data_IF_885583838829
#
_entry.id   IF_885583838829
#
_cell.length_a   1.000
_cell.length_b   1.000
_cell.length_c   1.000
_cell.angle_alpha   90.00
_cell.angle_beta   90.00
_cell.angle_gamma   90.00
#
_symmetry.space_group_name_H-M   'P 1'
#
loop_
_entity.id
_entity.type
_entity.pdbx_description
1 polymer ?
#
# COMPACT_ATOMS: atom_id res chain seq x y z
N UNK A 1 -22.06 13.23 31.14
CA UNK A 1 -22.15 14.60 30.54
C UNK A 1 -21.40 14.56 29.59
N UNK A 2 -20.68 13.94 28.08
CA UNK A 2 -21.87 13.43 27.06
C UNK A 2 -21.47 12.27 26.72
N UNK A 3 -22.65 11.44 26.90
CA UNK A 3 -22.26 10.13 26.46
C UNK A 3 -22.10 10.16 24.74
N UNK A 4 -21.02 9.87 23.84
CA UNK A 4 -20.74 9.75 22.43
C UNK A 4 -21.98 9.10 22.24
N UNK A 5 -22.29 8.97 22.17
CA UNK A 5 -23.04 8.22 20.96
C UNK A 5 -22.44 8.23 19.74
N UNK A 6 -21.68 7.12 19.54
CA UNK A 6 -21.03 7.00 18.20
C UNK A 6 -21.66 7.09 17.23
N UNK A 7 -20.74 7.93 15.79
CA UNK A 7 -22.35 8.26 14.57
C UNK A 7 -22.79 6.51 14.46
N UNK A 8 -23.59 7.06 13.83
CA UNK A 8 -24.70 5.46 13.07
C UNK A 8 -23.61 4.73 12.41
N UNK A 9 -23.46 3.54 12.05
CA UNK A 9 -22.44 2.97 10.98
C UNK A 9 -22.28 3.76 9.83
N UNK A 10 -23.72 3.92 8.89
CA UNK A 10 -23.84 4.61 7.76
C UNK A 10 -22.72 5.68 7.33
N UNK A 11 -22.90 6.50 9.21
CA UNK A 11 -21.87 7.81 8.51
C UNK A 11 -20.45 7.89 8.57
N UNK A 12 -19.72 6.74 9.23
CA UNK A 12 -18.66 6.60 9.55
C UNK A 12 -18.47 5.91 8.25
N UNK A 13 -18.87 5.12 7.54
CA UNK A 13 -18.68 3.94 6.30
C UNK A 13 -19.01 5.44 5.24
N UNK A 14 -19.21 6.41 5.17
CA UNK A 14 -19.85 7.70 4.26
C UNK A 14 -18.45 7.93 4.22
N UNK A 15 -18.36 8.60 5.01
CA UNK A 15 -17.01 9.62 5.81
C UNK A 15 -15.86 8.64 5.67
N UNK A 16 -15.19 7.71 5.46
CA UNK A 16 -14.65 6.46 4.74
C UNK A 16 -14.47 6.31 3.85
N UNK A 17 -15.72 6.41 2.63
CA UNK A 17 -15.74 6.45 1.41
C UNK A 17 -15.04 7.59 0.81
N UNK A 18 -15.81 8.74 1.71
CA UNK A 18 -15.62 9.92 1.11
C UNK A 18 -13.83 10.47 1.22
N UNK A 19 -13.09 10.04 2.29
CA UNK A 19 -11.65 10.38 2.18
C UNK A 19 -11.10 9.36 1.17
N UNK A 20 -11.43 7.92 0.61
CA UNK A 20 -10.99 6.85 0.15
C UNK A 20 -11.73 7.37 -1.58
N UNK A 21 -12.21 8.22 -1.94
CA UNK A 21 -12.69 9.02 -3.12
C UNK A 21 -11.87 9.94 -3.03
N UNK A 22 -11.45 10.85 -2.40
CA UNK A 22 -10.29 11.83 -2.30
C UNK A 22 -9.24 11.58 -2.65
N UNK A 23 -8.72 10.38 -2.09
CA UNK A 23 -7.29 9.86 -2.55
C UNK A 23 -7.42 9.29 -3.79
N UNK A 24 -8.40 9.54 -4.46
CA UNK A 24 -8.17 8.68 -5.96
C UNK A 24 -8.04 9.71 -6.41
N UNK A 25 -7.94 10.90 -6.33
CA UNK A 25 -7.89 12.31 -7.00
C UNK A 25 -6.78 12.47 -7.65
N UNK A 26 -6.77 12.25 -9.11
CA UNK A 26 -5.40 12.85 -9.53
C UNK A 26 -4.55 14.00 -8.78
N UNK A 27 -3.75 13.93 -8.76
CA UNK A 27 -2.62 15.53 -8.06
C UNK A 27 -2.83 15.50 -6.47
N UNK A 28 -4.15 15.27 -5.77
CA UNK A 28 -3.88 14.75 -4.12
C UNK A 28 -2.60 14.51 -3.79
N UNK A 29 -1.83 14.90 -3.10
CA UNK A 29 -0.65 14.29 -2.63
C UNK A 29 -0.05 15.06 -0.98
N UNK A 30 -0.47 13.81 -0.40
CA UNK A 30 -0.18 14.33 1.08
C UNK A 30 1.29 14.64 1.95
N UNK A 31 1.49 16.03 1.73
CA UNK A 31 2.65 16.36 1.97
C UNK A 31 2.68 16.00 3.64
N UNK A 32 3.95 14.89 3.89
CA UNK A 32 3.77 14.95 5.69
C UNK A 32 5.46 15.98 5.43
N UNK A 33 4.72 17.13 6.29
CA UNK A 33 6.02 17.85 7.00
C UNK A 33 6.19 17.23 8.59
N UNK A 34 7.86 16.64 8.23
CA UNK A 34 8.78 16.07 9.24
C UNK A 34 8.95 17.65 10.40
N UNK A 35 7.74 17.64 11.56
CA UNK A 35 8.27 18.19 12.45
C UNK A 35 9.50 18.07 13.12
N UNK A 36 10.88 18.29 12.84
CA UNK A 36 12.21 18.37 13.72
C UNK A 36 11.84 19.56 14.38
N UNK A 37 11.52 19.32 15.88
CA UNK A 37 11.73 20.45 16.83
C UNK A 37 12.97 19.97 17.75
N UNK A 38 14.34 20.78 17.40
CA UNK A 38 15.32 20.65 18.65
C UNK A 38 15.25 21.09 20.17
N UNK A 39 14.24 21.35 20.26
CA UNK A 39 14.35 22.25 22.13
C UNK A 39 13.00 21.52 22.95
N UNK A 40 12.90 20.23 23.92
CA UNK A 40 12.30 20.43 25.15
C UNK A 40 12.76 19.36 26.13
N UNK A 41 13.41 19.11 27.31
CA UNK A 41 13.42 17.93 28.28
C UNK A 41 12.11 18.03 28.78
N UNK A 42 12.07 16.68 30.07
CA UNK A 42 10.76 16.21 30.68
C UNK A 42 10.41 16.81 32.14
N UNK A 43 8.69 16.64 31.71
CA UNK A 43 8.42 16.03 33.49
C UNK A 43 6.65 16.42 33.79
N UNK A 44 6.10 15.57 34.24
CA UNK A 44 5.02 15.57 35.40
C UNK A 44 3.79 14.46 35.21
N UNK A 45 3.96 13.71 35.62
CA UNK A 45 2.97 12.58 36.41
C UNK A 45 1.41 12.70 35.99
N UNK A 46 0.62 11.50 35.87
CA UNK A 46 -0.58 10.84 36.16
C UNK A 46 -1.07 10.68 37.65
N UNK A 47 -2.75 11.02 37.37
CA UNK A 47 -3.49 9.55 37.84
C UNK A 47 -4.63 9.60 37.16
N UNK A 48 -5.55 8.30 36.73
CA UNK A 48 -5.33 7.09 37.52
C UNK A 48 -6.83 6.86 38.11
N UNK A 49 -7.66 5.88 36.98
CA UNK A 49 -9.19 5.59 37.53
C UNK A 49 -9.44 4.44 36.28
N UNK A 50 -9.68 2.94 37.15
CA UNK A 50 -10.27 1.99 36.77
C UNK A 50 -12.05 2.33 35.97
N UNK A 51 -12.45 1.51 34.86
CA UNK A 51 -13.75 0.42 35.56
C UNK A 51 -13.69 -0.48 34.49
N UNK A 52 -14.80 -1.23 34.74
CA UNK A 52 -14.78 -2.85 34.39
C UNK A 52 -16.36 -3.13 33.09
N UNK A 53 -16.27 -4.28 32.42
CA UNK A 53 -17.13 -5.06 31.90
C UNK A 53 -18.52 -4.88 31.32
N UNK A 54 -19.11 -5.06 30.33
CA UNK A 54 -19.70 -6.04 29.91
C UNK A 54 -19.76 -6.53 28.81
N UNK A 55 -19.45 -7.22 27.30
CA UNK A 55 -20.08 -8.72 27.46
C UNK A 55 -21.22 -9.42 26.37
N UNK A 56 -22.17 -8.19 26.15
CA UNK A 56 -23.29 -8.48 25.49
C UNK A 56 -23.70 -8.35 23.62
N UNK A 57 -22.93 -7.26 23.09
CA UNK A 57 -23.98 -6.69 22.42
C UNK A 57 -23.14 -7.53 21.08
N UNK A 58 -22.77 -8.63 20.62
CA UNK A 58 -22.21 -9.85 19.41
C UNK A 58 -23.26 -10.15 19.04
N UNK A 59 -24.71 -10.60 19.11
CA UNK A 59 -25.86 -10.96 18.53
C UNK A 59 -26.68 -10.61 17.71
N UNK A 60 -26.92 -9.42 17.41
CA UNK A 60 -27.53 -8.83 16.33
C UNK A 60 -27.12 -7.52 15.60
N UNK A 61 -26.93 -7.70 14.37
CA UNK A 61 -27.53 -7.46 13.16
C UNK A 61 -26.82 -7.79 12.16
N UNK A 62 -27.07 -9.37 11.31
CA UNK A 62 -27.15 -9.88 10.45
C UNK A 62 -28.25 -9.66 10.19
N UNK A 63 -28.99 -8.80 9.32
CA UNK A 63 -29.62 -8.81 8.02
C UNK A 63 -30.06 -6.99 7.33
N UNK A 64 -30.03 -7.18 5.98
CA UNK A 64 -30.32 -6.00 5.23
C UNK A 64 -29.33 -4.92 4.60
N UNK A 65 -28.51 -5.97 4.08
CA UNK A 65 -27.97 -4.82 2.78
C UNK A 65 -28.46 -4.98 1.47
N UNK A 66 -29.33 -4.40 0.75
CA UNK A 66 -30.21 -4.52 -0.65
C UNK A 66 -30.50 -3.51 -1.18
N UNK A 67 -30.24 -2.08 -0.72
CA UNK A 67 -31.22 -1.02 -1.45
C UNK A 67 -30.76 0.53 -2.06
N UNK A 68 -29.18 0.55 -2.13
CA UNK A 68 -28.40 1.84 -3.41
C UNK A 68 -27.37 1.17 -4.50
N UNK A 69 -28.47 0.67 -5.17
CA UNK A 69 -27.56 0.23 -6.58
C UNK A 69 -28.10 1.10 -7.74
N UNK A 70 -29.02 2.24 -7.42
CA UNK A 70 -29.83 2.98 -8.38
C UNK A 70 -28.73 4.53 -8.46
N UNK A 71 -28.11 4.95 -7.44
CA UNK A 71 -27.49 6.76 -7.45
C UNK A 71 -26.51 6.28 -8.33
N UNK A 72 -25.69 5.50 -8.59
CA UNK A 72 -24.00 5.19 -9.24
C UNK A 72 -24.56 5.45 -10.53
N UNK A 73 -25.45 6.00 -11.41
CA UNK A 73 -25.66 5.75 -13.09
C UNK A 73 -25.68 6.97 -13.61
N UNK A 74 -25.02 8.22 -12.82
CA UNK A 74 -25.54 9.45 -12.94
C UNK A 74 -24.24 10.41 -13.50
N UNK A 75 -22.92 9.97 -13.06
CA UNK A 75 -21.68 10.55 -13.29
C UNK A 75 -20.70 9.88 -14.61
N UNK A 76 -21.18 10.18 -15.79
CA UNK A 76 -20.56 9.76 -17.05
C UNK A 76 -20.50 10.96 -17.73
N UNK A 77 -19.47 11.33 -17.70
CA UNK A 77 -18.77 11.80 -19.06
C UNK A 77 -17.32 12.80 -18.90
N UNK A 78 -16.67 12.33 -19.93
CA UNK A 78 -14.53 12.45 -19.38
C UNK A 78 -14.01 14.14 -20.27
N UNK A 79 -13.10 14.40 -19.61
CA UNK A 79 -12.09 15.43 -19.90
C UNK A 79 -10.61 14.61 -20.47
N UNK A 80 -10.35 15.09 -21.61
CA UNK A 80 -9.40 14.13 -22.37
C UNK A 80 -8.10 15.00 -22.20
N UNK A 81 -7.21 14.82 -23.03
CA UNK A 81 -5.87 15.37 -22.72
C UNK A 81 -5.20 16.53 -21.92
N UNK A 82 -4.18 16.48 -21.56
CA UNK A 82 -2.94 17.28 -21.55
C UNK A 82 -1.62 16.48 -21.22
N UNK A 83 -0.88 16.50 -22.44
CA UNK A 83 0.20 15.98 -21.99
C UNK A 83 1.51 17.14 -22.26
N UNK A 84 3.10 17.05 -21.48
CA UNK A 84 4.30 17.63 -21.69
C UNK A 84 4.53 18.35 -20.18
N UNK A 85 6.10 18.31 -20.17
CA UNK A 85 7.05 18.01 -20.89
C UNK A 85 7.94 18.39 -19.38
N UNK A 86 8.97 17.50 -19.41
CA UNK A 86 10.89 18.02 -18.77
C UNK A 86 11.52 19.09 -19.41
N UNK A 87 11.87 19.81 -19.36
CA UNK A 87 13.29 20.30 -19.70
C UNK A 87 13.42 21.77 -18.72
N UNK A 88 14.90 21.37 -18.30
CA UNK A 88 16.53 21.87 -17.68
C UNK A 88 15.64 23.55 -18.16
N UNK A 89 16.26 24.67 -16.99
CA UNK A 89 15.95 25.99 -17.69
C UNK A 89 17.42 26.37 -17.83
N UNK A 90 17.49 27.74 -18.76
CA UNK A 90 18.50 28.66 -18.71
C UNK A 90 17.99 29.85 -19.72
N UNK A 91 17.91 31.13 -19.68
CA UNK A 91 17.15 31.61 -19.89
C UNK A 91 16.26 33.01 -19.36
N UNK A 92 16.56 33.72 -19.14
CA UNK A 92 15.80 34.93 -18.82
C UNK A 92 14.42 35.26 -19.22
N UNK A 93 13.83 35.85 -18.72
CA UNK A 93 12.29 36.61 -18.83
C UNK A 93 12.78 37.81 -19.71
N UNK A 94 11.60 37.42 -20.30
CA UNK A 94 10.49 39.48 -20.55
C UNK A 94 9.17 38.99 -20.77
N UNK A 95 9.03 40.16 -19.93
CA UNK A 95 7.63 40.24 -20.38
C UNK A 95 6.13 39.93 -20.44
N UNK A 96 5.66 39.49 -19.50
CA UNK A 96 3.89 39.00 -20.00
C UNK A 96 3.62 38.04 -18.92
N UNK A 97 3.15 38.23 -17.61
CA UNK A 97 2.44 36.60 -16.75
C UNK A 97 2.10 38.19 -15.60
N UNK A 98 0.65 38.96 -16.25
CA UNK A 98 -0.22 39.50 -15.37
C UNK A 98 -1.07 38.22 -14.20
N UNK A 99 -1.22 38.02 -13.30
CA UNK A 99 -2.04 37.07 -12.36
C UNK A 99 -3.34 36.66 -13.06
N UNK A 100 -3.25 35.05 -13.17
CA UNK A 100 -4.19 34.48 -12.94
C UNK A 100 -3.69 33.10 -12.43
N UNK A 101 -3.00 32.41 -11.85
CA UNK A 101 -3.34 30.63 -11.16
C UNK A 101 -3.20 30.31 -9.63
N UNK A 102 -4.31 31.61 -9.14
CA UNK A 102 -5.35 31.17 -7.92
C UNK A 102 -6.35 30.23 -7.97
N UNK A 103 -7.19 29.90 -8.82
CA UNK A 103 -7.68 28.46 -8.95
C UNK A 103 -7.47 27.65 -9.43
N UNK A 104 -6.87 26.30 -9.64
CA UNK A 104 -7.95 25.37 -8.31
C UNK A 104 -7.34 24.38 -7.84
N UNK A 105 -6.30 24.83 -6.91
CA UNK A 105 -5.67 23.87 -6.20
C UNK A 105 -5.80 24.02 -4.72
N UNK A 106 -6.79 25.38 -3.96
CA UNK A 106 -7.13 25.19 -3.26
C UNK A 106 -8.31 24.81 -2.31
N UNK A 107 -9.20 24.51 -3.06
CA UNK A 107 -10.52 24.14 -3.22
C UNK A 107 -10.24 22.21 -2.10
N UNK A 108 -9.41 21.59 -3.12
CA UNK A 108 -9.39 20.07 -3.19
C UNK A 108 -8.35 19.32 -1.80
N UNK A 109 -7.52 20.51 -1.81
CA UNK A 109 -7.00 20.48 -0.98
C UNK A 109 -7.75 21.11 1.08
N UNK A 110 -8.45 21.56 0.88
CA UNK A 110 -9.23 22.43 1.63
C UNK A 110 -10.18 21.22 2.38
N UNK A 111 -10.85 20.58 1.06
CA UNK A 111 -12.25 19.55 1.10
C UNK A 111 -11.50 18.47 1.53
N UNK A 112 -10.10 18.30 1.46
CA UNK A 112 -9.59 16.63 2.15
C UNK A 112 -9.34 16.71 3.22
N UNK A 113 -8.47 17.75 3.94
CA UNK A 113 -8.26 18.36 5.11
C UNK A 113 -9.57 18.03 6.04
N UNK A 114 -10.76 18.85 5.68
CA UNK A 114 -12.07 19.16 5.78
C UNK A 114 -12.34 16.97 6.30
N UNK A 115 -12.32 16.23 5.29
CA UNK A 115 -13.10 15.56 5.11
C UNK A 115 -12.21 13.95 6.51
N UNK A 116 -10.56 14.23 6.19
CA UNK A 116 -9.76 13.49 7.16
C UNK A 116 -9.96 14.00 8.30
N UNK A 117 -9.92 15.06 8.19
CA UNK A 117 -10.52 15.76 9.74
C UNK A 117 -11.95 15.09 10.93
N UNK A 118 -12.68 15.03 9.88
CA UNK A 118 -13.86 14.94 10.40
C UNK A 118 -14.01 12.75 10.43
N UNK A 119 -13.23 12.80 9.38
CA UNK A 119 -13.15 10.93 9.37
C UNK A 119 -11.99 10.48 11.37
N UNK A 120 -11.36 11.23 11.16
CA UNK A 120 -10.61 11.15 12.61
C UNK A 120 -10.98 11.61 13.68
N UNK A 121 -11.99 12.69 14.03
CA UNK A 121 -13.00 12.91 14.73
C UNK A 121 -14.07 11.79 14.95
N UNK A 122 -14.37 11.33 14.36
CA UNK A 122 -15.02 10.33 14.26
C UNK A 122 -14.34 8.91 14.70
N UNK A 123 -13.15 8.50 13.89
CA UNK A 123 -12.61 7.37 14.93
C UNK A 123 -11.80 7.40 15.97
N UNK A 124 -11.62 8.42 15.97
CA UNK A 124 -10.30 8.21 16.91
C UNK A 124 -10.33 8.81 18.46
N UNK A 125 -11.46 10.17 18.16
CA UNK A 125 -12.05 10.51 19.47
C UNK A 125 -12.84 9.55 20.15
N UNK A 126 -13.47 8.79 20.68
CA UNK A 126 -13.51 7.77 21.42
C UNK A 126 -12.57 7.50 21.98
N UNK A 127 -11.19 7.42 21.33
CA UNK A 127 -10.05 6.36 22.11
C UNK A 127 -8.81 7.21 22.40
N UNK A 128 -8.98 8.49 21.70
CA UNK A 128 -7.95 9.80 21.66
C UNK A 128 -6.99 9.49 22.34
N UNK A 129 -7.54 9.62 24.48
CA UNK A 129 -6.39 9.69 25.91
C UNK A 129 -5.82 8.09 26.03
N UNK A 130 -6.00 7.03 24.73
CA UNK A 130 -5.88 6.23 24.78
C UNK A 130 -4.65 5.55 23.85
N UNK A 131 -4.35 6.65 22.70
CA UNK A 131 -3.62 6.24 22.00
C UNK A 131 -2.12 6.86 22.34
N UNK A 132 -1.93 7.55 22.58
CA UNK A 132 -0.66 7.99 23.64
C UNK A 132 0.61 7.64 22.75
N UNK A 133 1.69 7.60 23.07
CA UNK A 133 2.70 7.18 21.42
C UNK A 133 3.39 5.87 21.66
N UNK A 134 1.92 4.60 21.51
CA UNK A 134 2.11 3.84 21.71
C UNK A 134 2.00 2.98 20.39
N UNK A 135 2.74 1.74 20.00
CA UNK A 135 1.71 0.67 18.71
C UNK A 135 0.49 0.57 18.78
N UNK A 136 -0.10 0.74 18.07
CA UNK A 136 -1.52 0.81 17.67
C UNK A 136 -1.53 -0.63 17.03
N UNK A 137 -2.80 -1.33 17.24
CA UNK A 137 -2.86 -2.79 16.54
C UNK A 137 -4.37 -2.39 15.90
N UNK A 138 -4.89 -1.79 14.49
CA UNK A 138 -6.00 -1.90 13.73
C UNK A 138 -6.56 -2.65 13.41
N UNK A 139 -7.89 -3.27 13.26
CA UNK A 139 -8.42 -3.93 12.78
C UNK A 139 -9.94 -3.54 12.41
N UNK A 140 -9.94 -3.08 11.23
CA UNK A 140 -10.90 -2.32 10.23
C UNK A 140 -11.60 -3.99 10.13
N UNK A 141 -12.96 -3.22 10.04
CA UNK A 141 -14.71 -4.38 9.13
C UNK A 141 -14.54 -3.28 8.16
N UNK A 142 -14.69 -4.03 7.14
CA UNK A 142 -15.42 -3.49 5.51
C UNK A 142 -14.06 -2.17 4.83
N UNK A 143 -14.94 -0.99 4.63
CA UNK A 143 -14.27 0.15 4.03
C UNK A 143 -13.33 0.84 5.11
N UNK A 144 -13.27 0.19 6.34
CA UNK A 144 -12.15 0.79 7.50
C UNK A 144 -11.15 0.17 7.24
N UNK A 145 -10.67 -1.12 6.53
CA UNK A 145 -9.40 -1.60 5.76
C UNK A 145 -8.78 -1.07 5.22
N UNK A 146 -9.19 0.36 4.16
CA UNK A 146 -8.74 0.89 3.48
C UNK A 146 -8.59 2.21 3.98
N UNK A 147 -8.92 2.42 5.25
CA UNK A 147 -8.35 4.10 5.64
C UNK A 147 -6.97 3.93 6.33
N UNK A 148 -6.35 5.02 5.81
CA UNK A 148 -4.94 4.97 6.34
C UNK A 148 -4.59 5.63 7.45
N UNK A 149 -5.29 5.02 8.69
CA UNK A 149 -5.15 5.31 9.74
C UNK A 149 -3.26 6.13 10.06
N UNK A 150 -2.66 5.69 9.23
CA UNK A 150 -1.38 6.25 9.68
C UNK A 150 -1.69 7.91 9.25
N UNK A 151 -2.15 8.26 8.12
CA UNK A 151 -1.99 9.82 7.87
C UNK A 151 -3.38 10.67 8.51
N UNK A 152 -4.25 9.78 9.34
CA UNK A 152 -5.55 10.44 9.55
C UNK A 152 -4.60 11.65 11.07
N UNK A 153 -5.17 12.38 11.27
CA UNK A 153 -4.32 13.77 12.19
C UNK A 153 -5.02 12.91 13.58
N UNK A 154 -4.30 13.48 15.16
CA UNK A 154 -5.53 13.57 15.95
C UNK A 154 -6.22 14.43 15.92
N UNK A 155 -7.85 14.12 16.33
CA UNK A 155 -8.61 14.59 16.70
C UNK A 155 -8.63 16.21 17.85
N UNK A 156 -9.15 17.19 17.40
CA UNK A 156 -9.04 18.50 18.18
C UNK A 156 -8.06 19.45 17.35
N UNK A 157 -6.76 19.08 16.41
CA UNK A 157 -5.52 19.73 16.26
C UNK A 157 -6.52 20.18 14.63
N UNK A 158 -6.57 21.55 14.62
CA UNK A 158 -6.90 22.13 13.43
C UNK A 158 -5.86 23.47 13.10
N UNK A 159 -5.58 23.46 11.67
CA UNK A 159 -4.72 24.27 11.01
C UNK A 159 -3.27 24.37 10.41
N UNK A 160 -1.94 24.62 10.65
CA UNK A 160 -0.80 24.14 10.10
C UNK A 160 -0.19 22.86 11.04
N UNK A 161 -0.84 22.78 12.23
CA UNK A 161 -0.13 21.66 13.16
C UNK A 161 -0.54 20.37 13.02
N UNK A 162 -0.99 19.99 12.13
CA UNK A 162 -1.89 18.70 11.38
C UNK A 162 -1.14 18.03 11.22
N UNK A 163 -0.72 17.03 12.64
CA UNK A 163 0.55 15.77 12.75
C UNK A 163 -0.19 14.71 12.63
N UNK A 164 0.15 14.13 11.25
CA UNK A 164 -0.78 12.35 11.17
C UNK A 164 -0.10 11.43 12.42
N UNK A 165 -1.18 10.62 12.43
CA UNK A 165 -1.00 9.58 13.57
C UNK A 165 0.44 8.50 13.01
N UNK A 166 1.06 8.84 11.86
CA UNK A 166 1.92 7.69 12.43
C UNK A 166 3.31 8.59 12.70
N UNK A 167 3.32 10.02 12.84
CA UNK A 167 3.97 10.50 13.48
C UNK A 167 4.95 10.46 14.87
N UNK A 168 3.41 9.93 15.57
CA UNK A 168 3.98 9.45 17.18
C UNK A 168 3.42 7.79 17.36
N UNK A 169 2.80 7.85 16.34
CA UNK A 169 2.46 5.92 16.63
C UNK A 169 3.00 5.16 15.37
N UNK A 170 3.25 3.62 16.16
CA UNK A 170 3.65 2.73 15.17
C UNK A 170 2.23 2.28 14.71
N UNK A 171 1.94 1.81 12.95
CA UNK A 171 0.41 1.65 13.09
C UNK A 171 0.71 0.53 11.99
N UNK A 172 0.09 -0.49 12.78
CA UNK A 172 0.11 -1.98 12.29
C UNK A 172 -1.68 -2.42 12.01
N UNK A 173 -1.84 -2.92 10.90
CA UNK A 173 -2.85 -3.29 10.29
C UNK A 173 -2.95 -4.67 10.45
N UNK A 174 -4.12 -5.52 10.96
CA UNK A 174 -4.82 -6.54 11.28
C UNK A 174 -5.36 -7.09 10.66
N UNK A 175 -5.48 -8.04 9.90
CA UNK A 175 -6.94 -8.86 9.38
C UNK A 175 -7.94 -9.00 10.19
N UNK A 176 -7.40 -9.72 11.28
CA UNK A 176 -8.13 -10.03 12.47
C UNK A 176 -7.43 -9.83 13.84
N UNK A 177 -8.08 -9.66 15.11
CA UNK A 177 -7.45 -9.93 16.46
C UNK A 177 -7.24 -11.47 16.76
N UNK A 178 -8.19 -12.76 15.79
CA UNK A 178 -7.52 -13.94 15.58
C UNK A 178 -6.02 -14.29 15.29
N UNK A 179 -6.03 -13.79 13.64
CA UNK A 179 -4.59 -13.54 13.29
C UNK A 179 -3.40 -13.37 14.00
N UNK A 180 -3.69 -12.62 15.25
CA UNK A 180 -2.67 -11.82 15.86
C UNK A 180 -2.15 -13.49 16.57
N UNK A 181 -3.29 -14.25 17.14
CA UNK A 181 -3.13 -14.80 18.35
C UNK A 181 -2.35 -16.32 17.26
N UNK A 182 -2.66 -16.48 16.44
CA UNK A 182 -1.74 -17.46 15.28
C UNK A 182 -0.43 -17.18 14.80
N UNK A 183 -0.38 -15.98 14.76
CA UNK A 183 0.87 -15.46 13.81
C UNK A 183 1.72 -15.34 15.18
N UNK A 184 1.43 -15.21 16.64
CA UNK A 184 2.17 -15.48 17.92
C UNK A 184 2.37 -16.59 18.38
N UNK A 185 1.64 -17.69 18.09
CA UNK A 185 2.20 -19.14 18.47
C UNK A 185 2.96 -19.71 17.31
N UNK A 186 3.11 -19.20 16.00
CA UNK A 186 4.18 -19.82 15.34
C UNK A 186 5.05 -19.43 14.78
N UNK A 187 5.20 -17.94 15.40
CA UNK A 187 6.49 -17.29 15.60
C UNK A 187 6.86 -17.62 16.99
N UNK A 188 6.66 -17.96 18.22
CA UNK A 188 7.42 -18.66 19.17
C UNK A 188 8.27 -19.51 19.27
N UNK A 189 7.64 -20.86 18.21
CA UNK A 189 8.78 -22.52 17.76
C UNK A 189 9.77 -21.49 16.64
N UNK A 190 10.05 -20.70 15.71
CA UNK A 190 10.08 -20.56 14.20
C UNK A 190 11.84 -19.80 14.62
N UNK A 191 12.75 -21.04 14.14
CA UNK A 191 13.85 -19.89 13.42
C UNK A 191 14.13 -19.10 12.53
N UNK A 192 14.90 -18.03 12.76
CA UNK A 192 15.10 -16.97 11.75
C UNK A 192 15.80 -17.66 10.57
N UNK A 193 15.49 -17.36 9.58
CA UNK A 193 15.90 -17.70 8.12
C UNK A 193 17.40 -16.97 8.33
N UNK A 194 18.74 -17.72 7.69
CA UNK A 194 19.83 -17.53 7.58
C UNK A 194 20.31 -16.50 6.70
N UNK A 195 20.10 -16.39 5.93
CA UNK A 195 20.25 -14.72 5.11
C UNK A 195 19.04 -13.88 5.17
N UNK A 196 19.56 -12.30 4.84
CA UNK A 196 18.90 -11.21 5.12
C UNK A 196 18.15 -10.76 4.03
N UNK A 197 18.19 -11.08 2.28
CA UNK A 197 16.99 -10.62 1.73
C UNK A 197 16.68 -11.37 0.50
N UNK A 198 15.87 -11.34 -0.50
CA UNK A 198 15.68 -11.79 -1.62
C UNK A 198 14.83 -10.40 -2.30
N UNK A 199 15.35 -10.47 -3.23
CA UNK A 199 14.58 -8.93 -3.83
C UNK A 199 14.26 -9.62 -5.62
N UNK A 200 12.64 -9.61 -6.20
CA UNK A 200 12.50 -9.29 -7.38
C UNK A 200 12.08 -7.71 -8.16
N UNK A 201 12.69 -7.30 -8.85
CA UNK A 201 12.56 -5.83 -9.35
C UNK A 201 12.90 -5.92 -10.61
N UNK A 202 12.13 -4.48 -11.29
CA UNK A 202 12.62 -4.53 -12.85
C UNK A 202 11.93 -5.19 -13.85
N UNK A 203 11.13 -6.08 -13.67
CA UNK A 203 10.81 -7.13 -14.59
C UNK A 203 10.35 -6.67 -16.44
N UNK A 204 10.45 -7.69 -17.37
CA UNK A 204 10.06 -7.30 -18.16
C UNK A 204 8.24 -7.38 -18.52
N UNK A 205 8.02 -6.08 -19.29
CA UNK A 205 6.23 -6.49 -19.20
C UNK A 205 5.86 -6.49 -20.87
N UNK A 206 6.34 -5.81 -21.34
CA UNK A 206 6.25 -6.15 -22.96
C UNK A 206 7.58 -6.63 -24.18
N UNK A 207 7.02 -7.47 -25.45
CA UNK A 207 7.91 -8.04 -25.81
C UNK A 207 8.68 -6.36 -26.56
N UNK A 208 7.90 -5.47 -26.69
CA UNK A 208 9.18 -4.12 -27.46
C UNK A 208 10.01 -3.08 -26.68
N UNK A 209 10.09 -3.97 -25.09
CA UNK A 209 11.18 -3.51 -24.68
C UNK A 209 12.09 -3.49 -24.74
N UNK A 210 12.71 -2.69 -24.94
CA UNK A 210 14.66 -2.34 -25.41
C UNK A 210 15.59 -3.59 -24.40
N UNK A 211 15.47 -4.06 -23.52
CA UNK A 211 15.84 -5.77 -22.91
C UNK A 211 15.42 -6.71 -23.99
N UNK A 212 14.60 -6.64 -24.79
CA UNK A 212 14.27 -7.94 -25.84
C UNK A 212 15.12 -7.94 -26.92
N UNK A 213 16.04 -8.64 -27.35
CA UNK A 213 16.96 -8.90 -28.45
C UNK A 213 16.64 -9.41 -29.82
N UNK A 214 14.78 -10.09 -29.29
CA UNK A 214 14.25 -10.61 -31.00
C UNK A 214 13.04 -10.82 -30.66
N UNK A 215 11.92 -10.10 -30.85
CA UNK A 215 10.55 -9.81 -30.69
C UNK A 215 9.93 -11.56 -31.54
N UNK A 216 9.63 -12.47 -31.28
CA UNK A 216 8.71 -13.56 -32.25
C UNK A 216 7.66 -12.62 -31.37
N UNK A 217 6.87 -12.55 -33.00
CA UNK A 217 5.10 -12.50 -32.50
C UNK A 217 4.87 -14.00 -31.50
N UNK A 218 3.67 -13.39 -30.82
CA UNK A 218 3.74 -14.20 -29.70
C UNK A 218 2.29 -15.42 -30.55
N UNK A 219 3.03 -16.53 -30.83
CA UNK A 219 1.60 -17.35 -31.08
C UNK A 219 1.01 -18.26 -30.35
N UNK A 220 1.15 -17.88 -28.88
CA UNK A 220 0.54 -18.84 -27.92
C UNK A 220 -0.30 -18.33 -27.27
N UNK A 221 -1.77 -18.52 -27.79
CA UNK A 221 -3.16 -17.89 -27.02
C UNK A 221 -3.27 -18.51 -25.68
N UNK A 222 -2.27 -19.10 -24.64
CA UNK A 222 -2.09 -19.75 -23.65
C UNK A 222 -3.88 -19.24 -22.53
N UNK A 223 -4.13 -20.34 -21.95
CA UNK A 223 -5.25 -19.17 -20.91
C UNK A 223 -4.45 -18.12 -19.72
N UNK A 224 -3.41 -18.53 -20.06
CA UNK A 224 -2.85 -17.62 -18.56
C UNK A 224 -2.50 -16.25 -19.39
N UNK A 225 -2.42 -15.76 -20.74
CA UNK A 225 -2.19 -14.87 -21.05
C UNK A 225 -4.00 -14.02 -21.30
N UNK A 226 -4.86 -14.80 -21.81
CA UNK A 226 -6.18 -14.63 -21.45
C UNK A 226 -6.53 -14.13 -20.31
N UNK A 227 -6.12 -14.67 -19.15
CA UNK A 227 -6.69 -14.38 -17.76
C UNK A 227 -5.69 -13.40 -17.14
N UNK A 228 -4.95 -13.02 -17.65
CA UNK A 228 -4.03 -11.98 -17.01
C UNK A 228 -4.94 -10.67 -18.04
N UNK A 229 -4.61 -10.96 -19.33
CA UNK A 229 -5.70 -9.95 -19.90
C UNK A 229 -7.02 -9.23 -19.44
N UNK A 230 -7.20 -10.48 -18.39
CA UNK A 230 -9.01 -10.24 -18.72
C UNK A 230 -8.66 -9.67 -17.01
N UNK A 231 -7.91 -10.15 -16.31
CA UNK A 231 -7.06 -9.16 -14.89
C UNK A 231 -7.32 -7.71 -15.40
N UNK A 232 -5.93 -7.85 -16.25
CA UNK A 232 -5.73 -6.12 -16.38
C UNK A 232 -6.72 -5.25 -17.23
N UNK A 233 -7.76 -5.95 -17.77
CA UNK A 233 -8.79 -5.60 -18.22
C UNK A 233 -9.91 -5.15 -17.64
N UNK A 234 -10.03 -5.51 -16.46
CA UNK A 234 -10.94 -5.64 -14.95
C UNK A 234 -10.63 -4.46 -14.10
N UNK A 235 -9.08 -4.45 -14.19
CA UNK A 235 -8.46 -3.66 -13.26
C UNK A 235 -7.86 -2.47 -14.04
N UNK A 236 -8.79 -2.21 -15.20
CA UNK A 236 -8.70 -0.82 -16.23
C UNK A 236 -7.20 -0.56 -16.37
N UNK A 237 -5.95 -1.24 -16.69
CA UNK A 237 -4.75 -1.38 -17.33
C UNK A 237 -4.35 -1.79 -18.60
N UNK A 238 -4.15 -0.53 -18.95
CA UNK A 238 -4.50 -0.33 -20.56
C UNK A 238 -3.12 -1.22 -21.45
N UNK A 239 -2.01 -0.98 -20.26
CA UNK A 239 -0.64 -1.14 -21.06
C UNK A 239 0.12 -1.29 -19.79
N UNK A 240 0.64 -2.70 -19.59
CA UNK A 240 2.36 -2.60 -18.15
C UNK A 240 3.05 -1.79 -19.10
N UNK A 241 3.40 -0.72 -18.45
CA UNK A 241 4.47 0.32 -18.70
C UNK A 241 5.87 -0.25 -17.25
N UNK A 242 6.75 -0.14 -18.08
CA UNK A 242 8.13 -0.48 -17.63
C UNK A 242 8.25 0.70 -16.59
N UNK A 243 8.83 0.35 -15.09
CA UNK A 243 9.23 0.72 -13.51
C UNK A 243 9.94 0.96 -13.34
N UNK A 244 11.40 1.88 -13.88
CA UNK A 244 12.76 2.04 -13.59
C UNK A 244 12.91 2.08 -12.47
N UNK A 245 12.45 2.76 -11.94
CA UNK A 245 12.43 2.92 -10.35
C UNK A 245 12.29 2.00 -9.07
N UNK A 246 12.06 0.75 -9.71
CA UNK A 246 11.69 -0.59 -8.92
C UNK A 246 13.18 -1.09 -8.65
N UNK A 247 13.79 -0.92 -10.05
CA UNK A 247 15.72 -1.14 -10.40
C UNK A 247 16.32 0.04 -9.60
N UNK A 248 16.04 1.02 -9.75
CA UNK A 248 17.00 1.67 -8.53
C UNK A 248 16.36 2.01 -6.96
N UNK A 249 15.41 1.40 -6.61
CA UNK A 249 15.09 0.73 -5.08
C UNK A 249 15.87 -0.54 -4.74
N UNK A 250 15.90 -1.32 -5.85
CA UNK A 250 16.09 -2.44 -5.43
C UNK A 250 18.46 -2.60 -5.30
N UNK A 251 18.42 -1.79 -6.09
CA UNK A 251 20.04 -1.50 -6.16
C UNK A 251 20.57 -0.84 -5.38
N UNK A 252 19.80 0.47 -4.47
CA UNK A 252 19.89 0.45 -3.65
C UNK A 252 19.70 0.08 -2.20
N UNK A 253 19.01 -0.99 -2.12
CA UNK A 253 18.41 -2.12 -0.74
C UNK A 253 19.49 -2.61 -0.78
N UNK A 254 19.99 -3.34 -2.32
CA UNK A 254 21.14 -4.55 -2.67
C UNK A 254 22.70 -3.62 -1.69
N UNK A 255 22.73 -3.09 -1.95
CA UNK A 255 24.25 -2.00 -1.80
C UNK A 255 23.93 -1.92 -0.20
N UNK A 256 23.41 -2.30 0.57
CA UNK A 256 23.18 -2.64 2.30
C UNK A 256 23.56 -3.56 2.54
N UNK A 257 23.21 -4.17 1.96
CA UNK A 257 23.77 -6.37 2.29
C UNK A 257 24.80 -7.12 1.65
N UNK A 258 25.62 -7.62 2.55
CA UNK A 258 26.47 -8.42 2.11
C UNK A 258 26.52 -9.67 0.92
N UNK A 259 26.52 -9.84 -0.23
CA UNK A 259 26.70 -10.31 -0.96
C UNK A 259 26.16 -11.48 -0.96
N UNK A 260 26.50 -12.39 0.41
CA UNK A 260 26.41 -13.17 0.69
C UNK A 260 25.20 -14.02 1.67
N UNK A 261 24.56 -12.87 1.95
CA UNK A 261 23.35 -13.07 2.60
C UNK A 261 22.25 -12.16 1.91
N UNK A 262 22.52 -11.88 0.05
CA UNK A 262 21.76 -11.26 -0.53
C UNK A 262 21.43 -12.08 -1.98
N UNK A 263 19.98 -11.84 -2.30
CA UNK A 263 20.07 -12.76 -3.99
C UNK A 263 18.96 -11.75 -4.64
N UNK A 264 18.84 -11.47 -5.98
CA UNK A 264 18.11 -10.62 -6.49
C UNK A 264 17.88 -11.87 -7.98
N UNK A 265 16.63 -11.04 -8.14
CA UNK A 265 15.98 -11.48 -9.73
C UNK A 265 15.68 -10.07 -10.09
N UNK A 266 16.43 -9.56 -11.31
CA UNK A 266 16.16 -8.64 -11.85
C UNK A 266 15.69 -8.73 -13.69
N UNK A 267 14.86 -7.76 -14.30
CA UNK A 267 14.63 -8.13 -15.82
C UNK A 267 14.14 -9.81 -15.66
N UNK A 268 14.88 -10.04 -16.69
CA UNK A 268 14.16 -11.58 -17.22
C UNK A 268 14.00 -12.54 -15.89
N UNK A 269 14.71 -12.02 -15.14
CA UNK A 269 14.79 -13.25 -13.66
C UNK A 269 14.11 -12.96 -12.78
N UNK A 270 13.19 -11.55 -12.72
CA UNK A 270 11.94 -11.48 -11.82
C UNK A 270 10.71 -11.94 -12.05
N UNK A 271 10.78 -13.16 -12.36
CA UNK A 271 9.98 -14.24 -12.81
C UNK A 271 9.50 -15.24 -11.66
N UNK A 272 8.25 -15.96 -12.11
CA UNK A 272 7.49 -17.30 -11.72
C UNK A 272 8.56 -18.11 -10.66
N UNK A 273 9.64 -18.85 -11.56
CA UNK A 273 11.09 -19.72 -11.26
C UNK A 273 11.60 -18.98 -10.07
N UNK A 274 11.85 -17.47 -10.21
CA UNK A 274 12.55 -17.07 -8.98
C UNK A 274 11.54 -17.36 -7.41
N UNK A 275 10.47 -17.18 -7.60
CA UNK A 275 10.13 -16.36 -6.48
C UNK A 275 9.09 -17.79 -5.99
N UNK A 276 9.09 -19.01 -6.94
CA UNK A 276 8.86 -19.73 -6.46
C UNK A 276 9.78 -21.42 -5.65
N UNK A 277 11.03 -20.81 -5.82
CA UNK A 277 12.17 -21.33 -5.88
C UNK A 277 12.29 -21.85 -3.94
N UNK A 278 12.14 -22.93 -3.94
CA UNK A 278 12.44 -22.96 -1.93
C UNK A 278 13.19 -22.63 -1.63
N UNK A 279 14.51 -22.25 -2.13
CA UNK A 279 15.82 -21.72 -1.63
C UNK A 279 15.18 -20.26 -1.40
N UNK A 280 14.04 -19.70 -1.41
CA UNK A 280 13.99 -18.66 -0.93
C UNK A 280 13.14 -18.63 0.44
N UNK A 281 12.66 -19.82 1.13
CA UNK A 281 12.98 -20.12 2.36
C UNK A 281 13.85 -19.34 3.62
N UNK A 282 14.76 -19.83 2.83
CA UNK A 282 16.52 -19.20 3.60
C UNK A 282 16.29 -17.63 3.77
N UNK A 283 15.53 -16.68 3.20
CA UNK A 283 15.63 -15.40 3.41
C UNK A 283 14.80 -15.12 4.61
N UNK A 284 14.84 -14.02 5.42
CA UNK A 284 14.21 -13.22 6.63
C UNK A 284 13.41 -12.09 5.55
N UNK A 285 13.94 -11.76 4.38
CA UNK A 285 12.71 -10.59 3.90
C UNK A 285 12.80 -10.71 2.19
N UNK A 286 11.28 -10.69 1.54
CA UNK A 286 11.35 -11.19 0.55
C UNK A 286 11.12 -9.97 -0.41
N UNK A 287 11.68 -9.22 -1.04
CA UNK A 287 10.81 -7.53 -1.63
C UNK A 287 10.55 -8.16 -3.18
N UNK A 288 9.25 -7.61 -3.24
CA UNK A 288 8.96 -7.87 -4.80
C UNK A 288 8.31 -5.83 -5.22
N UNK A 289 9.16 -5.38 -5.94
CA UNK A 289 9.18 -4.75 -6.77
C UNK A 289 8.97 -4.62 -8.17
N UNK A 290 7.76 -4.36 -8.23
CA UNK A 290 7.14 -4.51 -9.44
C UNK A 290 5.26 -3.95 -9.53
N UNK A 291 4.77 -4.62 -10.86
CA UNK A 291 3.30 -4.01 -10.66
C UNK A 291 2.42 -5.08 -9.75
N UNK A 292 1.52 -4.69 -8.77
CA UNK A 292 0.49 -5.39 -8.07
C UNK A 292 -0.94 -5.11 -8.86
N UNK A 293 -1.59 -6.64 -9.18
CA UNK A 293 -2.87 -6.33 -9.56
C UNK A 293 -3.86 -6.50 -8.51
N UNK A 294 -4.97 -5.46 -8.20
CA UNK A 294 -5.86 -6.14 -7.13
C UNK A 294 -7.48 -5.92 -7.92
N UNK A 295 -7.84 -6.80 -7.44
CA UNK A 295 -9.41 -6.64 -8.06
C UNK A 295 -10.39 -6.92 -6.78
N UNK A 296 -11.37 -5.68 -6.74
CA UNK A 296 -12.13 -6.18 -5.84
C UNK A 296 -13.63 -6.99 -6.21
N UNK A 297 -14.07 -6.95 -7.32
CA UNK A 297 -14.91 -7.89 -7.91
C UNK A 297 -14.53 -8.94 -7.91
N UNK A 298 -13.51 -9.44 -8.68
CA UNK A 298 -12.96 -10.92 -8.46
C UNK A 298 -11.52 -10.95 -7.57
N UNK A 299 -11.55 -10.79 -6.42
CA UNK A 299 -10.68 -11.15 -5.57
C UNK A 299 -9.41 -12.30 -5.49
N UNK A 300 -10.08 -13.55 -6.13
CA UNK A 300 -8.95 -14.74 -6.58
C UNK A 300 -7.83 -14.11 -8.21
N UNK A 301 -8.52 -12.71 -8.62
CA UNK A 301 -7.57 -12.11 -9.61
C UNK A 301 -6.68 -11.39 -9.28
N UNK A 302 -6.94 -11.01 -7.72
CA UNK A 302 -5.21 -10.21 -7.71
C UNK A 302 -4.45 -11.05 -7.49
N UNK A 303 -3.53 -10.25 -7.70
CA UNK A 303 -1.67 -11.15 -8.01
C UNK A 303 -0.74 -9.62 -8.18
N UNK A 304 0.57 -10.40 -8.79
CA UNK A 304 1.49 -9.68 -8.58
C UNK A 304 2.21 -9.78 -10.05
N UNK A 305 2.56 -9.08 -10.97
CA UNK A 305 3.03 -9.37 -12.20
C UNK A 305 4.57 -9.74 -12.16
N UNK A 306 4.88 -10.46 -12.80
CA UNK A 306 6.43 -10.13 -12.72
C UNK A 306 6.67 -10.40 -14.16
N UNK A 307 8.14 -10.80 -14.70
CA UNK A 307 8.31 -11.35 -16.28
C UNK A 307 7.37 -11.18 -17.17
N UNK A 308 7.11 -11.16 -17.77
CA UNK A 308 5.85 -11.52 -18.78
C UNK A 308 6.54 -12.04 -20.19
N UNK A 309 7.76 -12.07 -20.24
CA UNK A 309 8.53 -12.47 -22.01
C UNK A 309 9.85 -12.91 -21.34
N UNK A 310 10.32 -13.50 -21.58
CA UNK A 310 12.41 -14.36 -21.17
C UNK A 310 13.28 -13.53 -22.52
N UNK A 311 14.43 -13.97 -21.70
CA UNK A 311 15.33 -13.42 -22.81
C UNK A 311 15.76 -13.43 -23.97
N UNK A 312 14.88 -14.31 -24.73
CA UNK A 312 14.75 -14.83 -26.31
C UNK A 312 13.56 -13.99 -26.86
N UNK A 313 12.47 -13.41 -25.62
CA UNK A 313 11.63 -12.89 -26.30
C UNK A 313 9.98 -13.50 -26.29
N UNK A 314 10.00 -15.19 -25.96
CA UNK A 314 9.42 -15.70 -25.82
C UNK A 314 8.33 -15.48 -24.79
N UNK A 315 6.79 -15.74 -24.59
CA UNK A 315 5.91 -15.34 -23.54
C UNK A 315 6.14 -16.16 -22.35
N UNK A 316 6.21 -15.81 -21.30
CA UNK A 316 6.08 -16.77 -19.84
C UNK A 316 5.02 -16.14 -19.19
N UNK A 317 4.42 -17.12 -18.63
CA UNK A 317 3.76 -16.49 -17.29
C UNK A 317 4.57 -15.93 -16.61
N UNK A 318 3.86 -14.71 -16.21
CA UNK A 318 4.46 -14.12 -14.73
C UNK A 318 3.72 -13.24 -13.84
N UNK A 319 2.48 -13.84 -14.20
CA UNK A 319 1.32 -13.55 -13.46
C UNK A 319 1.21 -14.32 -11.81
N UNK A 320 1.89 -13.97 -11.20
CA UNK A 320 1.65 -14.70 -9.84
C UNK A 320 0.43 -14.09 -9.04
N UNK A 321 -0.82 -14.86 -9.21
CA UNK A 321 -2.24 -15.02 -8.92
C UNK A 321 -2.11 -15.28 -7.31
N UNK A 322 -3.34 -14.57 -6.81
CA UNK A 322 -3.57 -14.95 -5.54
C UNK A 322 -3.65 -16.54 -4.99
N UNK A 323 -4.60 -17.49 -5.53
CA UNK A 323 -4.11 -18.96 -5.77
C UNK A 323 -2.71 -19.01 -5.48
N UNK A 324 -2.00 -19.26 -6.35
CA UNK A 324 -0.18 -19.31 -6.51
C UNK A 324 0.47 -18.57 -5.46
N UNK A 325 -0.13 -17.51 -4.68
CA UNK A 325 0.71 -16.91 -3.65
C UNK A 325 -0.10 -18.17 -2.18
N UNK A 326 -1.23 -18.36 -2.16
CA UNK A 326 -1.62 -19.23 -1.09
C UNK A 326 -0.69 -20.81 -1.09
N UNK A 327 0.37 -20.96 -2.35
CA UNK A 327 0.51 -22.09 -2.54
C UNK A 327 2.09 -21.83 -1.99
N UNK A 328 2.59 -20.71 -1.99
CA UNK A 328 3.73 -20.95 -1.74
C UNK A 328 4.65 -20.97 -0.82
N UNK A 329 5.94 -21.20 -0.03
CA UNK A 329 6.17 -21.49 1.14
C UNK A 329 7.54 -20.34 1.19
N UNK A 330 6.65 -19.01 1.56
CA UNK A 330 7.73 -18.14 2.14
C UNK A 330 7.98 -17.86 3.68
N UNK A 331 8.10 -18.63 4.84
CA UNK A 331 8.79 -18.23 5.82
C UNK A 331 9.47 -17.23 5.93
N UNK A 332 9.52 -16.08 5.28
CA UNK A 332 10.02 -14.65 5.25
C UNK A 332 9.47 -13.95 6.72
N UNK A 333 10.25 -13.79 7.51
CA UNK A 333 9.97 -12.36 8.46
C UNK A 333 9.07 -11.23 8.29
N UNK A 334 9.63 -10.87 6.88
CA UNK A 334 8.74 -9.65 6.21
C UNK A 334 8.43 -9.82 4.55
N UNK A 335 7.53 -10.08 4.07
CA UNK A 335 7.67 -9.71 3.13
C UNK A 335 7.04 -7.99 2.46
N UNK A 336 7.67 -7.05 1.66
CA UNK A 336 7.35 -6.47 1.10
C UNK A 336 6.93 -6.53 -0.77
N UNK A 337 5.51 -5.90 -0.55
CA UNK A 337 5.31 -5.29 -2.05
C UNK A 337 5.25 -3.68 -2.26
N UNK A 338 6.37 -3.91 -3.30
CA UNK A 338 6.24 -2.60 -3.32
C UNK A 338 5.91 -2.32 -4.92
N UNK A 339 4.60 -2.82 -4.69
CA UNK A 339 4.43 -3.02 -6.22
C UNK A 339 2.89 -2.60 -6.10
N UNK A 340 2.07 -1.03 -6.33
CA UNK A 340 1.05 -0.76 -6.13
C UNK A 340 0.74 -0.22 -7.47
N UNK A 341 0.61 -0.76 -8.24
CA UNK A 341 -0.53 0.34 -9.57
C UNK A 341 -1.45 -0.52 -10.16
N UNK A 342 -2.43 -0.19 -9.80
CA UNK A 342 -3.75 -0.70 -10.12
C UNK A 342 -5.04 0.41 -9.86
N UNK A 343 -5.72 0.50 -10.92
CA UNK A 343 -6.74 0.78 -11.42
C UNK A 343 -7.24 2.18 -10.53
N UNK A 344 -7.40 2.93 -11.34
CA UNK A 344 -7.64 4.00 -11.39
C UNK A 344 -9.26 3.87 -11.32
N UNK A 345 -10.23 4.36 -10.09
CA UNK A 345 -11.62 4.69 -11.11
C UNK A 345 -12.86 3.92 -10.36
N UNK A 346 -12.32 2.49 -9.48
CA UNK A 346 -13.45 1.96 -9.04
C UNK A 346 -13.59 1.10 -7.32
N UNK A 347 -14.89 1.76 -6.70
CA UNK A 347 -14.87 0.93 -5.47
C UNK A 347 -14.33 -0.43 -5.41
N UNK A 348 -13.35 -0.37 -4.30
CA UNK A 348 -12.27 -1.15 -3.90
C UNK A 348 -12.82 -2.04 -2.75
N UNK A 349 -13.99 -2.83 -2.73
CA UNK A 349 -14.03 -3.70 -1.59
C UNK A 349 -13.15 -4.36 -1.29
N UNK A 350 -13.29 -4.44 0.28
CA UNK A 350 -11.74 -4.46 1.49
C UNK A 350 -11.28 -6.07 0.63
N UNK A 351 -11.85 -6.74 0.11
CA UNK A 351 -11.31 -8.33 -0.41
C UNK A 351 -9.95 -8.22 -1.25
N UNK A 352 -9.88 -7.25 -1.86
CA UNK A 352 -8.58 -7.83 -3.13
C UNK A 352 -7.16 -7.30 -2.28
N UNK A 353 -7.24 -6.35 -1.77
CA UNK A 353 -5.74 -6.13 -0.84
C UNK A 353 -5.83 -7.15 0.42
N UNK A 354 -7.02 -7.69 1.07
CA UNK A 354 -6.35 -7.88 2.25
C UNK A 354 -6.19 -9.85 1.66
N UNK A 355 -7.21 -10.05 0.47
CA UNK A 355 -6.72 -11.32 -0.18
C UNK A 355 -5.22 -11.66 -0.21
N UNK A 356 -4.62 -10.59 -0.89
CA UNK A 356 -3.07 -10.73 -1.45
C UNK A 356 -2.46 -10.39 0.21
N UNK A 357 -2.86 -10.06 0.74
CA UNK A 357 -2.05 -9.72 2.03
C UNK A 357 -2.23 -10.95 2.53
N UNK A 358 -3.34 -11.57 2.85
CA UNK A 358 -3.67 -12.39 3.47
C UNK A 358 -2.95 -13.96 2.87
N UNK A 359 -2.85 -14.00 1.39
CA UNK A 359 -2.47 -14.46 0.85
C UNK A 359 -0.56 -15.08 1.49
N UNK A 360 -0.14 -13.72 1.41
CA UNK A 360 1.45 -13.98 1.48
C UNK A 360 1.07 -14.17 3.17
N UNK A 361 0.29 -13.48 4.04
CA UNK A 361 0.59 -14.66 5.62
C UNK A 361 0.34 -15.78 5.11
N UNK A 362 -0.12 -16.21 4.91
CA UNK A 362 -0.63 -17.91 4.62
C UNK A 362 0.90 -18.64 4.17
N UNK A 363 1.27 -17.89 3.30
CA UNK A 363 2.56 -18.43 2.63
C UNK A 363 3.63 -18.73 3.91
N UNK A 364 3.07 -18.10 4.97
CA UNK A 364 4.48 -18.08 6.18
C UNK A 364 4.83 -17.47 6.42
N UNK A 365 4.82 -15.74 6.28
CA UNK A 365 5.42 -14.15 6.64
C UNK A 365 4.25 -13.80 7.22
N UNK A 366 4.70 -13.54 9.35
CA UNK A 366 3.89 -13.08 9.67
C UNK A 366 3.88 -11.60 9.51
N UNK A 367 4.11 -10.84 8.79
CA UNK A 367 4.52 -9.48 7.80
C UNK A 367 4.12 -8.99 6.73
N UNK A 368 3.90 -8.08 6.23
CA UNK A 368 3.52 -8.31 4.91
C UNK A 368 3.45 -6.16 5.12
N UNK A 369 4.44 -5.64 4.25
CA UNK A 369 4.47 -4.41 3.75
C UNK A 369 3.82 -4.17 2.78
N UNK A 370 2.90 -3.12 2.18
CA UNK A 370 2.33 -3.18 1.13
C UNK A 370 1.51 -1.25 0.71
N UNK A 371 1.46 -1.18 0.10
CA UNK A 371 1.25 0.41 -0.87
C UNK A 371 -0.43 0.11 -0.50
N UNK A 372 -1.20 1.08 -0.12
CA UNK A 372 -2.78 0.98 -0.49
C UNK A 372 -3.23 1.56 -1.28
N UNK A 373 -2.46 2.24 -1.96
CA UNK A 373 -2.69 3.15 -3.38
C UNK A 373 -1.55 3.32 -4.13
N UNK A 374 -1.84 3.66 -5.63
CA UNK A 374 -0.93 4.11 -6.45
C UNK A 374 0.07 5.10 -6.36
N UNK A 375 1.48 4.36 -5.83
CA UNK A 375 2.27 6.02 -5.61
C UNK A 375 3.21 6.15 -6.90
N UNK A 376 4.28 7.57 -7.27
CA UNK A 376 5.02 7.52 -7.68
C UNK A 376 6.06 6.42 -8.39
N UNK A 377 6.62 6.15 -9.13
CA UNK A 377 7.77 4.99 -8.74
C UNK A 377 9.45 5.67 -8.02
N UNK A 378 9.38 6.66 -8.79
CA UNK A 378 10.92 7.79 -8.17
C UNK A 378 10.54 8.10 -6.91
N UNK A 379 9.18 8.34 -6.13
CA UNK A 379 9.37 9.02 -4.46
C UNK A 379 9.13 7.33 -3.59
N UNK A 380 8.26 6.45 -4.04
CA UNK A 380 8.18 5.00 -3.91
C UNK A 380 10.22 4.74 -3.24
N UNK A 381 10.73 4.77 -4.56
CA UNK A 381 12.13 4.14 -4.29
C UNK A 381 12.78 4.88 -3.51
N UNK A 382 12.61 5.93 -3.64
CA UNK A 382 13.73 6.59 -2.18
C UNK A 382 13.16 6.62 -0.59
N UNK A 383 11.77 6.31 -0.56
CA UNK A 383 11.04 5.75 0.16
C UNK A 383 11.94 4.42 1.14
N UNK A 384 11.30 3.89 -0.11
CA UNK A 384 12.21 2.48 0.52
C UNK A 384 13.65 2.19 0.82
N UNK A 385 14.34 3.31 0.10
CA UNK A 385 15.85 3.14 0.58
C UNK A 385 15.88 3.97 2.28
N UNK A 386 15.20 4.55 2.20
CA UNK A 386 15.37 5.24 3.79
C UNK A 386 14.52 4.36 4.62
N UNK A 387 13.59 3.13 4.22
CA UNK A 387 13.15 2.47 5.21
C UNK A 387 14.43 1.60 5.02
N UNK A 388 14.24 0.50 4.24
CA UNK A 388 15.45 -0.11 4.24
C UNK A 388 16.64 0.55 5.50
N UNK A 389 17.61 1.35 5.33
CA UNK A 389 18.69 1.95 5.53
C UNK A 389 18.45 1.85 7.17
N UNK A 390 17.43 2.80 7.70
CA UNK A 390 16.58 2.43 9.18
C UNK A 390 16.23 1.17 9.84
N UNK A 391 16.02 0.27 8.57
CA UNK A 391 16.04 -1.38 9.33
C UNK A 391 17.03 -2.15 9.30
N UNK A 392 17.91 -1.76 8.64
CA UNK A 392 19.37 -2.50 8.44
C UNK A 392 20.30 -1.83 9.18
N UNK A 393 20.42 -0.48 8.80
CA UNK A 393 21.88 -0.30 9.68
C UNK A 393 21.47 -0.03 11.11
N UNK A 394 19.99 0.94 11.17
CA UNK A 394 19.84 1.79 12.91
C UNK A 394 19.03 0.50 13.40
N UNK A 395 19.08 -0.78 12.50
CA UNK A 395 18.48 -1.75 13.58
C UNK A 395 16.81 -1.15 13.94
N UNK A 396 16.21 -0.56 13.78
CA UNK A 396 14.72 0.08 13.87
C UNK A 396 14.08 -1.29 12.84
N UNK A 397 12.33 -1.59 13.71
CA UNK A 397 11.29 -2.61 13.62
C UNK A 397 10.84 -2.02 11.94
N UNK A 398 10.43 -2.72 10.99
CA UNK A 398 9.88 -2.37 10.43
C UNK A 398 8.44 -1.35 9.96
N UNK A 399 7.78 -1.54 11.21
CA UNK A 399 6.71 -0.54 11.52
C UNK A 399 7.49 0.91 12.35
N UNK A 400 8.50 1.09 12.96
CA UNK A 400 9.18 2.02 13.36
C UNK A 400 10.20 2.90 12.16
N UNK A 401 10.61 1.78 11.02
CA UNK A 401 11.27 2.27 10.05
C UNK A 401 10.29 2.84 8.71
N UNK A 402 9.05 3.03 8.78
CA UNK A 402 8.29 3.90 8.10
C UNK A 402 7.69 4.76 8.51
N UNK A 403 8.52 4.97 9.47
CA UNK A 403 8.04 6.66 10.03
C UNK A 403 9.39 7.64 9.73
#
# INVERSE_FOLDING_TARGET
>A
MNSYELPPRGEIETAAKQFYQLLKTPGFQLELRSCTNPDNPPGVKTPGSQLKSSKDDWKRVSYQIQSIIPVLRQLRQPCRDVACNVSTGLVENPTGCEEDTRGTIGVENVQANKSVSQLSEILLTPVVEQLGNKRLLIVGDGALQYVPFSALPLPGISGEDVVPLLANNEIVNLPSATTLGIIRQEQATRKTAPKTIAILADPVFSSNDERVKSSKQPIDSSLQQQLLDRSAREADIGVWQRLPGTRTEAEAIMALVPDSERVHGFDFAANREMITNPELSNYRIIHLATHGLLNSTNPELSGVVLSLFDEQGDSQNGFLRLHDVFNLNLPAELVVLSACQTGLGQEVKGEGLVGLTRGFMYAGSPRVLVSLWNVSDAATAEMMKRFYRNMLEEGLSATAALR
#
